data_IF_395985635763
#
_entry.id   IF_395985635763
#
_cell.length_a   1.000
_cell.length_b   1.000
_cell.length_c   1.000
_cell.angle_alpha   90.00
_cell.angle_beta   90.00
_cell.angle_gamma   90.00
#
_symmetry.space_group_name_H-M   'P 1'
#
loop_
_entity.id
_entity.type
_entity.pdbx_description
1 polymer ?
#
# COMPACT_ATOMS: atom_id res chain seq x y z
N UNK A 1 2.10 5.30 6.67
CA UNK A 1 1.65 5.31 7.88
C UNK A 1 2.45 6.14 8.95
N UNK A 2 3.99 6.56 8.51
CA UNK A 2 4.66 7.36 9.85
C UNK A 2 4.05 8.84 9.52
N UNK A 3 3.84 9.31 9.04
CA UNK A 3 2.93 10.45 9.00
C UNK A 3 1.31 10.38 9.47
N UNK A 4 0.79 9.17 9.60
CA UNK A 4 -0.28 8.97 10.42
C UNK A 4 -0.44 8.47 11.35
N UNK A 5 0.79 7.72 11.82
CA UNK A 5 1.10 7.96 13.42
C UNK A 5 1.22 9.20 13.84
N UNK A 6 2.34 9.35 13.46
CA UNK A 6 2.74 11.31 13.89
C UNK A 6 0.89 11.57 14.59
N UNK A 7 0.28 12.31 13.35
CA UNK A 7 -1.07 12.97 13.97
C UNK A 7 -1.76 12.14 14.39
N UNK A 8 -1.94 11.07 14.38
CA UNK A 8 -3.07 10.44 15.94
C UNK A 8 -2.05 10.26 17.11
N UNK A 9 -0.85 10.40 17.13
CA UNK A 9 0.00 11.09 18.32
C UNK A 9 0.26 12.61 18.70
N UNK A 10 -0.29 13.40 18.12
CA UNK A 10 0.18 14.73 17.66
C UNK A 10 -1.93 15.30 18.25
N UNK A 11 -2.51 14.33 18.09
CA UNK A 11 -4.10 14.85 18.50
C UNK A 11 -4.83 15.30 17.21
N UNK A 12 -3.85 15.68 15.75
CA UNK A 12 -3.81 16.11 14.98
C UNK A 12 -5.35 15.53 14.55
N UNK A 13 -5.49 14.11 14.24
CA UNK A 13 -6.24 13.18 13.68
C UNK A 13 -6.92 12.34 14.81
N UNK A 14 -7.53 11.96 14.74
CA UNK A 14 -8.22 10.92 15.44
C UNK A 14 -8.18 9.06 14.65
N UNK A 15 -8.48 8.27 15.38
CA UNK A 15 -8.48 7.54 15.02
C UNK A 15 -9.41 6.69 14.98
N UNK A 16 -9.88 5.97 13.69
CA UNK A 16 -11.19 5.37 13.58
C UNK A 16 -12.24 4.63 14.51
N UNK A 17 -12.98 4.39 14.58
CA UNK A 17 -14.16 3.57 15.58
C UNK A 17 -14.04 2.17 15.47
N UNK A 18 -13.60 1.54 16.74
CA UNK A 18 -13.57 -0.09 16.05
C UNK A 18 -12.53 -0.83 15.15
N UNK A 19 -11.36 0.27 15.12
CA UNK A 19 -9.84 -0.23 14.65
C UNK A 19 -8.74 -0.27 15.42
N UNK A 20 -8.43 -1.83 15.48
CA UNK A 20 -7.08 -1.76 16.52
C UNK A 20 -5.96 -1.56 15.32
N UNK A 21 -5.09 -0.71 15.99
CA UNK A 21 -3.69 -0.42 15.64
C UNK A 21 -3.06 -1.20 14.26
N UNK A 22 -2.90 -2.97 14.78
CA UNK A 22 -2.66 -3.80 13.67
C UNK A 22 -3.78 -3.67 12.04
N UNK A 23 -5.05 -3.53 12.43
CA UNK A 23 -5.93 -3.02 11.56
C UNK A 23 -5.60 -1.72 10.52
N UNK A 24 -5.32 -0.76 10.95
CA UNK A 24 -4.92 0.38 10.53
C UNK A 24 -3.27 0.23 9.66
N UNK A 25 -2.60 -0.47 10.47
CA UNK A 25 -1.48 -0.66 9.67
C UNK A 25 -1.35 -1.69 8.53
N UNK A 26 -2.33 -2.37 8.42
CA UNK A 26 -2.63 -3.70 7.46
C UNK A 26 -3.56 -2.53 6.18
N UNK A 27 -4.76 -1.93 6.72
CA UNK A 27 -4.96 -1.22 5.76
C UNK A 27 -4.01 -0.09 4.79
N UNK A 28 -2.99 0.45 5.86
CA UNK A 28 -1.48 1.18 5.44
C UNK A 28 -0.78 0.12 4.28
N UNK A 29 -0.86 -0.88 4.47
CA UNK A 29 0.17 -1.89 3.77
C UNK A 29 -0.77 -1.73 2.26
N UNK A 30 -2.01 -2.05 2.34
CA UNK A 30 -3.14 -2.67 1.65
C UNK A 30 -2.85 -1.02 0.35
N UNK A 31 -2.83 -0.07 0.91
CA UNK A 31 -2.95 1.55 0.07
C UNK A 31 -1.49 1.21 -0.92
N UNK A 32 -0.83 0.33 -0.42
CA UNK A 32 0.43 0.19 -1.54
C UNK A 32 0.37 -0.64 -2.49
N UNK A 33 -1.17 -0.92 -3.19
CA UNK A 33 -1.71 -1.44 -3.97
C UNK A 33 -1.45 -0.61 -5.67
N UNK A 34 -0.68 -0.39 -6.24
CA UNK A 34 -0.43 0.66 -7.12
C UNK A 34 -1.11 0.39 -8.82
N UNK A 35 -1.30 -0.83 -8.61
CA UNK A 35 -1.39 -1.53 -10.15
C UNK A 35 -1.97 -0.54 -11.24
N UNK A 36 -2.85 0.21 -11.77
CA UNK A 36 -3.20 1.08 -12.38
C UNK A 36 -2.23 2.54 -12.15
N UNK A 37 -2.05 2.93 -11.04
CA UNK A 37 -1.75 4.31 -11.21
C UNK A 37 -0.06 4.05 -11.14
N UNK A 38 0.88 3.07 -10.33
CA UNK A 38 2.13 2.79 -10.73
C UNK A 38 2.69 2.77 -12.32
N UNK A 39 1.17 1.92 -13.15
CA UNK A 39 1.41 1.42 -14.20
C UNK A 39 1.60 2.95 -15.72
N UNK A 40 0.27 3.65 -15.25
CA UNK A 40 0.61 4.61 -15.90
C UNK A 40 2.16 5.47 -15.80
N UNK A 41 2.28 5.75 -14.08
CA UNK A 41 4.07 6.62 -14.08
C UNK A 41 4.93 5.56 -14.51
N UNK A 42 5.02 4.53 -14.87
CA UNK A 42 6.03 3.70 -15.57
C UNK A 42 6.14 4.12 -16.84
N UNK A 43 4.86 4.24 -17.60
CA UNK A 43 4.84 4.40 -18.94
C UNK A 43 5.25 5.81 -19.36
N UNK A 44 4.84 6.91 -18.56
CA UNK A 44 5.23 8.21 -18.61
C UNK A 44 7.08 8.66 -18.09
N UNK A 45 7.48 7.66 -16.93
CA UNK A 45 9.01 7.40 -17.21
C UNK A 45 9.84 6.97 -17.91
N UNK A 46 9.28 6.04 -18.56
CA UNK A 46 10.18 5.00 -19.93
C UNK A 46 9.44 5.13 -21.32
N UNK A 47 8.71 6.51 -21.29
CA UNK A 47 8.09 6.54 -23.02
C UNK A 47 8.89 5.96 -24.24
N UNK A 48 9.81 6.46 -24.18
CA UNK A 48 10.91 6.19 -25.59
C UNK A 48 11.93 4.99 -24.95
N UNK A 49 11.89 4.07 -24.00
CA UNK A 49 13.07 2.95 -23.60
C UNK A 49 12.05 2.01 -23.22
N UNK A 50 11.15 0.97 -24.49
CA UNK A 50 10.52 0.06 -24.54
C UNK A 50 11.18 -1.29 -23.95
N UNK A 51 12.34 -1.12 -23.99
CA UNK A 51 13.18 -2.50 -23.10
C UNK A 51 12.95 -2.62 -21.65
N UNK A 52 12.67 -1.35 -20.72
CA UNK A 52 12.40 -1.39 -19.68
C UNK A 52 10.93 -1.49 -19.15
N UNK A 53 9.89 -1.25 -19.87
CA UNK A 53 8.29 -1.49 -19.70
C UNK A 53 8.18 -2.68 -19.34
N UNK A 54 8.64 -3.70 -19.73
CA UNK A 54 8.11 -5.07 -18.96
C UNK A 54 8.79 -5.45 -17.77
N UNK A 55 9.90 -4.87 -17.22
CA UNK A 55 10.66 -4.74 -15.74
C UNK A 55 9.41 -4.17 -14.92
N UNK A 56 9.08 -2.95 -15.70
CA UNK A 56 7.69 -1.85 -14.61
C UNK A 56 6.87 -2.95 -14.18
N UNK A 57 6.43 -3.80 -15.66
CA UNK A 57 5.03 -4.50 -15.40
C UNK A 57 4.96 -5.33 -14.63
N UNK A 58 6.18 -5.95 -14.72
CA UNK A 58 6.63 -7.35 -13.65
C UNK A 58 6.92 -6.54 -11.86
N UNK A 59 7.92 -5.45 -12.29
CA UNK A 59 7.51 -4.95 -10.62
C UNK A 59 6.28 -4.39 -9.77
N UNK A 60 5.62 -3.64 -11.02
CA UNK A 60 4.30 -3.18 -10.26
C UNK A 60 3.56 -4.00 -9.91
N UNK A 61 3.33 -5.41 -10.88
CA UNK A 61 2.51 -6.72 -10.56
C UNK A 61 3.19 -7.30 -9.40
N UNK A 62 4.29 -7.80 -9.41
CA UNK A 62 5.06 -8.44 -7.89
C UNK A 62 4.92 -7.67 -6.75
N UNK A 63 5.19 -6.38 -7.06
CA UNK A 63 4.93 -5.31 -5.61
C UNK A 63 3.68 -5.61 -5.37
N UNK A 64 2.55 -5.18 -5.97
CA UNK A 64 1.01 -4.88 -6.00
C UNK A 64 0.81 -6.58 -5.22
N UNK A 65 1.16 -7.23 -5.53
CA UNK A 65 0.98 -8.74 -5.58
C UNK A 65 1.02 -9.63 -3.45
N UNK A 66 2.48 -8.82 -3.63
CA UNK A 66 3.19 -9.00 -1.89
C UNK A 66 2.35 -8.08 -1.06
N UNK A 67 1.97 -7.01 -1.78
CA UNK A 67 1.65 -6.17 -0.55
C UNK A 67 0.01 -6.22 -0.30
N UNK A 68 -0.50 -6.75 -1.20
CA UNK A 68 -2.25 -8.04 -1.02
C UNK A 68 -1.86 -8.58 0.25
N UNK A 69 -0.99 -9.67 -0.25
CA UNK A 69 -0.52 -10.81 0.49
C UNK A 69 -0.39 -10.32 2.28
N UNK A 70 0.56 -9.56 2.19
CA UNK A 70 1.08 -8.62 3.71
C UNK A 70 -0.13 -8.43 4.19
N UNK A 71 -0.67 -6.88 3.45
CA UNK A 71 -1.91 -6.37 4.28
C UNK A 71 -3.29 -7.70 4.54
N UNK A 72 -3.14 -8.28 3.72
CA UNK A 72 -4.60 -9.29 3.53
C UNK A 72 -3.96 -10.25 4.69
N UNK A 73 -2.73 -10.83 5.17
CA UNK A 73 -2.31 -11.48 6.41
C UNK A 73 -2.33 -10.53 7.42
N UNK A 74 -2.19 -9.75 7.63
CA UNK A 74 -2.17 -8.85 8.63
C UNK A 74 -3.59 -8.75 8.88
N UNK A 75 -4.28 -8.32 8.34
CA UNK A 75 -5.93 -7.89 8.94
C UNK A 75 -6.42 -9.18 9.65
N UNK A 76 -6.04 -10.11 8.59
CA UNK A 76 -6.89 -11.40 9.20
C UNK A 76 -6.27 -12.29 10.31
N UNK A 77 -5.22 -12.48 10.51
CA UNK A 77 -4.26 -12.20 11.71
C UNK A 77 -4.60 -11.35 13.06
N UNK A 78 -5.89 -10.32 13.16
CA UNK A 78 -6.02 -9.52 13.78
C UNK A 78 -7.52 -10.12 14.40
N UNK A 79 -7.66 -10.21 15.81
CA UNK A 79 -8.95 -10.66 16.06
C UNK A 79 -9.26 -9.27 16.25
N UNK A 80 -10.68 -9.19 15.67
CA UNK A 80 -11.87 -8.06 15.84
C UNK A 80 -12.50 -8.25 16.95
N UNK A 81 -11.54 -7.49 17.75
CA UNK A 81 -12.55 -7.69 19.09
C UNK A 81 -13.31 -6.09 19.22
#
# INVERSE_FOLDING_TARGET
FIFSYVSIKTKIAQMPNNTNWFNFYGVGVLTGIGFTMSLFVGNLAFVDNIQYMDGVKIGVLTGSLLSTLTGYFLILLTPNK
#
